data_IF_689185939393
#
_entry.id   IF_689185939393
#
_cell.length_a   1.000
_cell.length_b   1.000
_cell.length_c   1.000
_cell.angle_alpha   90.00
_cell.angle_beta   90.00
_cell.angle_gamma   90.00
#
_symmetry.space_group_name_H-M   'P 1'
#
loop_
_entity.id
_entity.type
_entity.pdbx_description
1 polymer ?
#
# COMPACT_ATOMS: atom_id res chain seq x y z
N UNK A 1 28.70 24.29 -6.03
CA UNK A 1 28.15 23.41 -6.42
C UNK A 1 25.87 23.28 -5.74
N UNK A 2 25.52 23.05 -6.45
CA UNK A 2 23.62 23.88 -6.29
C UNK A 2 23.46 22.25 -6.12
N UNK A 3 22.96 22.05 -4.79
CA UNK A 3 22.45 20.49 -4.66
C UNK A 3 20.54 20.53 -4.69
N UNK A 4 20.92 19.52 -5.86
CA UNK A 4 19.44 19.20 -6.74
C UNK A 4 18.97 17.92 -5.68
N UNK A 5 17.70 18.57 -5.44
CA UNK A 5 16.77 17.00 -4.74
C UNK A 5 15.83 16.26 -5.49
N UNK A 6 15.57 16.70 -6.80
CA UNK A 6 14.63 16.16 -7.65
C UNK A 6 15.07 16.19 -9.21
N UNK A 7 14.46 15.44 -10.04
CA UNK A 7 15.28 15.47 -11.24
C UNK A 7 13.86 14.90 -12.14
N UNK A 8 13.06 15.39 -13.13
CA UNK A 8 12.38 15.19 -14.06
C UNK A 8 12.62 15.35 -15.41
N UNK A 9 11.50 15.49 -16.37
CA UNK A 9 11.48 15.28 -17.63
C UNK A 9 10.17 16.26 -18.25
N UNK A 10 9.98 16.83 -19.09
CA UNK A 10 8.86 17.43 -19.66
C UNK A 10 9.39 17.97 -21.13
N UNK A 11 8.83 18.00 -21.85
CA UNK A 11 9.15 18.99 -23.46
C UNK A 11 10.71 18.39 -23.92
N UNK A 12 11.37 17.51 -24.01
CA UNK A 12 12.57 18.06 -24.21
C UNK A 12 13.34 18.75 -23.09
N UNK A 13 13.38 18.94 -22.20
CA UNK A 13 13.72 19.80 -21.21
C UNK A 13 13.71 18.67 -19.43
N UNK A 14 14.80 18.69 -18.65
CA UNK A 14 15.27 18.17 -17.88
C UNK A 14 15.31 19.37 -16.26
N UNK A 15 14.35 18.93 -15.84
CA UNK A 15 14.02 19.99 -14.46
C UNK A 15 14.54 19.61 -13.69
N UNK A 16 15.39 20.38 -12.79
CA UNK A 16 15.80 20.16 -11.53
C UNK A 16 15.63 21.02 -10.19
N UNK A 17 15.05 20.44 -9.05
CA UNK A 17 14.53 21.32 -8.22
C UNK A 17 16.29 21.92 -6.92
N UNK A 18 16.12 22.98 -6.84
CA UNK A 18 17.24 23.80 -5.63
C UNK A 18 17.12 22.95 -4.54
N UNK A 19 17.96 22.26 -4.10
CA UNK A 19 17.83 22.24 -2.56
C UNK A 19 17.29 23.35 -1.72
N UNK A 20 16.44 23.12 -0.73
CA UNK A 20 15.79 24.13 0.44
C UNK A 20 15.91 25.89 -0.68
N UNK A 21 15.21 25.51 -1.55
CA UNK A 21 14.81 26.84 -2.23
C UNK A 21 13.62 26.71 -3.12
N UNK A 22 12.67 28.17 -2.97
CA UNK A 22 11.44 28.05 -4.29
C UNK A 22 11.71 27.72 -5.84
N UNK A 23 13.00 27.82 -6.06
CA UNK A 23 13.75 28.10 -7.48
C UNK A 23 14.22 26.19 -8.12
N UNK A 24 13.65 26.62 -9.49
CA UNK A 24 13.80 25.28 -10.15
C UNK A 24 14.76 25.83 -11.37
N UNK A 25 15.51 24.73 -11.73
CA UNK A 25 16.60 25.25 -12.97
C UNK A 25 16.49 24.16 -14.05
N UNK A 26 16.22 24.54 -15.28
CA UNK A 26 16.16 24.07 -16.47
C UNK A 26 17.38 23.46 -17.17
N UNK A 27 17.34 22.70 -18.30
CA UNK A 27 17.94 22.03 -19.02
C UNK A 27 18.27 22.80 -19.96
N UNK A 28 19.31 22.59 -21.17
CA UNK A 28 18.68 22.73 -22.63
C UNK A 28 18.12 22.48 -23.05
N UNK A 29 17.27 22.53 -24.45
CA UNK A 29 16.53 21.18 -24.87
C UNK A 29 17.04 19.98 -25.57
N UNK A 30 16.49 19.18 -25.24
CA UNK A 30 17.21 17.68 -25.50
C UNK A 30 18.46 17.51 -25.04
N UNK A 31 18.95 18.48 -23.79
CA UNK A 31 20.73 17.81 -23.09
C UNK A 31 20.49 18.07 -21.95
N UNK A 32 20.67 16.71 -21.42
CA UNK A 32 20.35 17.45 -20.02
C UNK A 32 21.99 17.06 -19.32
N UNK A 33 23.11 17.39 -20.05
CA UNK A 33 24.39 17.46 -19.48
C UNK A 33 24.64 19.07 -19.46
N UNK A 34 23.74 20.03 -20.00
CA UNK A 34 24.09 21.26 -19.79
C UNK A 34 23.05 22.12 -20.04
N UNK A 35 23.79 22.74 -18.75
CA UNK A 35 22.78 23.46 -17.81
C UNK A 35 22.78 25.02 -17.59
N UNK A 36 22.10 26.01 -18.23
CA UNK A 36 22.78 27.18 -18.53
C UNK A 36 22.19 28.29 -17.16
N UNK A 37 23.23 28.84 -16.19
CA UNK A 37 22.66 29.30 -15.20
C UNK A 37 21.85 30.50 -15.56
N UNK A 38 21.09 30.98 -16.35
CA UNK A 38 20.07 31.75 -16.16
C UNK A 38 18.84 31.22 -16.73
N UNK A 39 18.54 29.67 -17.01
CA UNK A 39 17.36 29.10 -16.86
C UNK A 39 17.41 28.85 -15.69
N UNK A 40 16.79 29.65 -15.12
CA UNK A 40 16.39 29.49 -13.06
C UNK A 40 15.06 30.29 -13.20
N UNK A 41 13.76 29.63 -12.47
CA UNK A 41 12.71 30.07 -12.09
C UNK A 41 12.71 30.21 -10.97
N UNK A 42 11.83 31.39 -10.09
CA UNK A 42 11.51 31.27 -8.77
C UNK A 42 10.13 31.34 -8.99
N UNK A 43 9.44 30.49 -7.79
CA UNK A 43 8.15 30.51 -7.68
C UNK A 43 7.51 31.62 -6.97
N UNK A 44 7.18 32.44 -7.10
CA UNK A 44 6.53 33.17 -6.70
C UNK A 44 5.00 33.07 -5.40
N UNK A 45 4.39 32.46 -6.00
CA UNK A 45 2.92 31.71 -5.79
C UNK A 45 3.46 31.49 -4.37
N UNK A 46 4.26 31.22 -4.07
CA UNK A 46 4.34 30.58 -2.32
C UNK A 46 5.66 31.18 -2.20
N UNK A 47 5.90 31.48 -0.86
CA UNK A 47 7.57 32.30 -0.47
C UNK A 47 8.15 30.64 0.62
N UNK A 48 7.21 29.64 0.69
CA UNK A 48 7.80 28.58 0.92
C UNK A 48 8.98 27.69 0.20
N UNK A 49 10.04 26.62 0.37
CA UNK A 49 10.80 25.87 -0.04
C UNK A 49 9.98 24.88 -1.51
N UNK A 50 10.23 24.22 -2.37
CA UNK A 50 9.82 23.21 -2.90
C UNK A 50 10.25 21.81 -2.07
N UNK A 51 9.32 21.33 -2.10
CA UNK A 51 9.30 20.17 -1.41
C UNK A 51 9.32 18.94 -2.06
N UNK A 52 8.65 18.61 -3.07
CA UNK A 52 8.26 17.79 -4.17
C UNK A 52 8.36 18.15 -5.47
N UNK A 53 8.54 17.59 -6.41
CA UNK A 53 7.79 17.70 -7.95
C UNK A 53 7.53 16.58 -8.76
N UNK A 54 6.62 16.52 -10.02
CA UNK A 54 6.59 15.23 -10.72
C UNK A 54 5.75 16.14 -11.97
N UNK A 55 6.14 15.25 -13.27
CA UNK A 55 5.67 15.57 -14.12
C UNK A 55 4.18 14.95 -14.72
N UNK A 56 3.15 15.78 -15.06
CA UNK A 56 1.99 14.39 -15.36
C UNK A 56 1.32 15.58 -16.90
N UNK A 57 1.14 14.72 -17.72
CA UNK A 57 0.41 15.21 -18.95
C UNK A 57 0.86 16.40 -19.71
N UNK A 58 2.05 16.88 -19.68
CA UNK A 58 3.23 17.69 -20.10
C UNK A 58 2.59 18.70 -19.05
N UNK A 59 2.31 18.69 -18.19
CA UNK A 59 2.82 19.71 -17.25
C UNK A 59 3.57 19.19 -15.53
N UNK A 60 4.12 20.30 -15.87
CA UNK A 60 4.72 20.28 -14.65
C UNK A 60 4.55 20.69 -13.27
N UNK A 61 4.67 19.78 -12.09
CA UNK A 61 4.05 19.86 -10.78
C UNK A 61 4.94 20.28 -9.88
N UNK A 62 4.56 21.58 -9.08
CA UNK A 62 5.30 22.10 -8.01
C UNK A 62 4.57 22.07 -6.87
N UNK A 63 5.24 21.29 -5.39
CA UNK A 63 5.10 20.93 -4.69
C UNK A 63 5.77 21.35 -3.58
N UNK A 64 5.08 22.89 -2.44
CA UNK A 64 5.43 23.03 -1.72
C UNK A 64 5.11 22.49 -0.08
N UNK A 65 5.80 22.75 0.69
CA UNK A 65 4.88 22.29 2.25
C UNK A 65 3.31 22.65 2.23
N UNK A 66 2.77 23.75 1.73
CA UNK A 66 1.45 24.17 1.86
C UNK A 66 0.60 24.27 0.56
N UNK A 67 1.64 24.46 -0.25
CA UNK A 67 0.86 24.91 -2.04
C UNK A 67 1.04 24.16 -3.13
N UNK A 68 0.61 24.18 -4.05
CA UNK A 68 1.24 23.28 -5.38
C UNK A 68 0.78 24.35 -6.62
N UNK A 69 1.78 24.01 -7.43
CA UNK A 69 1.10 24.90 -8.63
C UNK A 69 1.44 24.18 -9.94
N UNK A 70 1.04 24.26 -11.09
CA UNK A 70 1.77 23.60 -12.15
C UNK A 70 2.08 24.74 -13.32
N UNK A 71 3.09 24.37 -13.94
CA UNK A 71 3.53 24.77 -15.32
C UNK A 71 3.58 24.19 -16.28
N UNK A 72 3.27 24.83 -17.69
CA UNK A 72 3.06 23.69 -18.64
C UNK A 72 4.68 24.68 -19.81
N UNK A 73 4.63 24.33 -20.71
CA UNK A 73 5.69 24.84 -21.73
C UNK A 73 4.92 25.92 -22.72
N UNK A 74 5.20 27.18 -22.78
CA UNK A 74 5.02 28.17 -23.67
C UNK A 74 5.49 28.45 -25.07
N UNK A 75 6.59 27.52 -25.07
CA UNK A 75 7.23 28.08 -25.84
C UNK A 75 8.18 29.22 -26.16
N UNK A 76 8.31 30.21 -25.73
CA UNK A 76 8.34 31.23 -25.93
C UNK A 76 9.42 31.84 -24.51
N UNK A 77 10.09 32.56 -24.68
CA UNK A 77 11.18 32.94 -23.41
C UNK A 77 12.03 31.98 -23.07
N UNK A 78 13.32 32.25 -21.61
CA UNK A 78 13.93 31.10 -21.00
C UNK A 78 14.04 31.46 -19.72
N UNK A 79 13.27 30.32 -18.86
CA UNK A 79 13.11 29.01 -19.22
C UNK A 79 11.70 29.12 -19.87
N UNK A 80 11.21 28.47 -20.97
CA UNK A 80 9.98 28.54 -22.13
C UNK A 80 8.67 28.02 -21.17
N UNK A 81 8.63 27.67 -19.54
CA UNK A 81 7.50 27.42 -18.46
C UNK A 81 7.48 28.54 -17.80
N UNK A 82 6.19 28.23 -18.06
CA UNK A 82 4.93 29.32 -17.21
C UNK A 82 4.31 28.80 -16.70
N UNK A 83 3.40 29.52 -15.55
CA UNK A 83 2.55 28.99 -14.61
C UNK A 83 1.33 28.92 -15.41
N UNK A 84 0.47 27.59 -15.12
CA UNK A 84 -1.01 27.92 -15.70
C UNK A 84 -2.06 28.21 -14.82
N UNK A 85 -2.73 29.47 -15.66
CA UNK A 85 -3.65 30.04 -14.61
C UNK A 85 -4.79 29.24 -14.03
N UNK A 86 -4.92 29.20 -12.59
CA UNK A 86 -6.19 28.58 -12.16
C UNK A 86 -5.50 27.14 -11.82
N UNK A 87 -4.25 26.63 -12.29
CA UNK A 87 -3.88 25.29 -11.54
C UNK A 87 -2.99 25.41 -10.67
N UNK A 88 -3.63 26.45 -9.16
CA UNK A 88 -3.33 26.61 -7.94
C UNK A 88 -3.90 25.72 -6.67
N UNK A 89 -3.24 25.32 -6.47
CA UNK A 89 -3.56 24.49 -4.77
C UNK A 89 -3.37 24.89 -3.44
N UNK A 90 -4.11 25.18 -2.61
CA UNK A 90 -3.95 24.91 -1.58
C UNK A 90 -3.37 23.87 -0.19
N UNK A 91 -3.25 22.49 -1.35
CA UNK A 91 -2.53 21.30 -0.73
C UNK A 91 -1.22 21.11 -1.08
N UNK A 92 -0.49 20.97 -0.25
CA UNK A 92 0.99 20.91 -0.38
C UNK A 92 1.37 19.28 -0.29
N UNK A 93 2.81 19.26 -0.21
CA UNK A 93 3.24 18.21 0.20
C UNK A 93 4.19 17.95 1.05
N UNK A 94 4.27 16.46 1.77
CA UNK A 94 4.37 16.76 3.60
C UNK A 94 5.96 16.09 3.14
N UNK A 95 6.26 15.17 2.12
CA UNK A 95 7.68 14.02 1.74
C UNK A 95 8.15 14.06 0.31
N UNK A 96 9.03 14.55 0.22
CA UNK A 96 10.36 15.05 -1.29
C UNK A 96 10.25 13.64 -1.73
N UNK A 97 9.90 12.34 -1.26
CA UNK A 97 9.29 11.17 -2.37
C UNK A 97 8.03 10.91 -2.13
N UNK A 98 7.20 12.02 -2.05
CA UNK A 98 5.82 10.87 -1.75
C UNK A 98 5.47 11.56 -2.65
N UNK A 99 5.21 12.10 -4.40
CA UNK A 99 4.06 12.05 -5.15
C UNK A 99 4.75 11.62 -5.98
N UNK A 100 4.05 10.96 -6.87
CA UNK A 100 4.07 9.91 -7.79
C UNK A 100 3.14 9.67 -8.48
N UNK A 101 3.10 9.51 -10.36
CA UNK A 101 2.05 9.30 -11.39
C UNK A 101 1.63 8.24 -11.25
N UNK A 102 0.31 7.67 -10.32
CA UNK A 102 -0.34 6.24 -10.80
C UNK A 102 -1.69 6.44 -11.19
N UNK A 103 -2.14 5.39 -11.95
CA UNK A 103 -3.27 5.67 -13.06
C UNK A 103 -3.83 7.14 -13.76
N UNK A 104 -2.67 7.31 -14.49
CA UNK A 104 -3.02 8.67 -14.76
C UNK A 104 -3.48 10.25 -14.22
N UNK A 105 -3.09 9.81 -12.95
CA UNK A 105 -2.91 10.93 -12.20
C UNK A 105 -1.58 11.44 -11.24
N UNK A 106 -1.53 11.83 -10.51
CA UNK A 106 -0.34 12.60 -9.72
C UNK A 106 -0.94 11.79 -8.08
N UNK A 107 -0.73 11.21 -7.48
CA UNK A 107 -0.84 10.92 -6.27
C UNK A 107 0.20 11.68 -5.32
N UNK A 108 0.07 12.23 -4.23
CA UNK A 108 1.05 12.66 -3.49
C UNK A 108 0.42 12.54 -1.89
N UNK A 109 1.02 12.94 -0.94
CA UNK A 109 1.37 12.87 0.95
C UNK A 109 0.99 14.17 1.02
N UNK A 110 0.02 14.97 1.63
CA UNK A 110 -0.39 16.03 2.01
C UNK A 110 -0.10 16.32 3.72
N UNK A 111 0.24 16.79 4.35
CA UNK A 111 0.29 16.84 5.51
C UNK A 111 -0.08 18.62 5.73
N UNK A 112 -1.25 18.58 6.78
CA UNK A 112 -1.90 19.71 6.81
C UNK A 112 -1.12 20.44 8.03
N UNK A 113 -1.75 21.83 8.57
CA UNK A 113 -1.37 22.89 9.44
C UNK A 113 -0.41 21.98 10.46
N UNK A 114 -1.34 20.70 11.05
CA UNK A 114 -1.35 20.26 12.45
C UNK A 114 -0.78 19.34 12.71
N UNK A 115 0.30 19.14 11.45
CA UNK A 115 1.13 17.68 11.01
C UNK A 115 0.14 16.48 10.57
N UNK A 116 -0.80 16.56 10.32
CA UNK A 116 -1.83 15.16 10.21
C UNK A 116 -0.96 15.17 8.61
N UNK A 117 -0.93 13.54 8.05
CA UNK A 117 -0.98 13.20 6.70
C UNK A 117 -2.16 12.75 6.49
N UNK A 118 -2.00 13.06 4.98
CA UNK A 118 -3.41 12.50 3.95
C UNK A 118 -3.04 11.91 3.07
N UNK A 119 -3.24 11.19 1.99
CA UNK A 119 -3.30 10.60 0.41
C UNK A 119 -4.40 11.40 -0.17
N UNK A 120 -3.89 11.96 -0.90
CA UNK A 120 -4.72 12.77 -1.89
C UNK A 120 -4.18 11.91 -3.25
N UNK A 121 -4.59 12.34 -4.57
CA UNK A 121 -4.82 12.30 -5.86
C UNK A 121 -5.12 13.69 -6.48
N UNK A 122 -4.60 13.87 -7.73
CA UNK A 122 -5.17 14.90 -8.50
C UNK A 122 -6.39 14.46 -9.32
N UNK A 123 -7.75 15.53 -9.54
CA UNK A 123 -8.87 15.32 -10.30
C UNK A 123 -8.95 16.49 -10.56
N UNK A 124 -8.40 16.88 -12.01
CA UNK A 124 -7.77 18.16 -12.80
C UNK A 124 -6.79 18.63 -11.61
N UNK A 125 -7.39 20.07 -11.55
CA UNK A 125 -6.98 20.79 -10.70
C UNK A 125 -6.99 21.21 -9.32
N UNK A 126 -7.90 20.03 -8.74
CA UNK A 126 -8.03 19.50 -7.46
C UNK A 126 -7.53 18.37 -6.98
N UNK A 127 -7.14 18.66 -4.93
CA UNK A 127 -6.65 17.32 -4.65
C UNK A 127 -7.75 16.66 -4.05
N UNK A 128 -8.17 15.59 -4.60
CA UNK A 128 -9.31 14.59 -4.17
C UNK A 128 -8.42 13.43 -2.64
N UNK A 129 -9.04 13.77 -1.61
CA UNK A 129 -8.44 12.76 -0.68
C UNK A 129 -8.90 11.39 -0.75
N UNK A 130 -8.09 10.67 -0.80
CA UNK A 130 -7.93 9.23 -1.27
C UNK A 130 -7.60 7.92 0.16
N UNK A 131 -7.06 8.74 1.19
CA UNK A 131 -7.00 8.07 2.64
C UNK A 131 -8.15 8.12 3.58
N UNK A 132 -8.34 6.80 4.20
CA UNK A 132 -9.24 6.37 5.11
C UNK A 132 -8.77 7.26 6.55
N UNK A 133 -9.87 7.84 7.07
CA UNK A 133 -9.70 8.14 8.42
C UNK A 133 -8.98 6.79 9.57
N UNK A 134 -9.14 5.87 9.22
CA UNK A 134 -8.38 4.83 9.64
C UNK A 134 -6.78 4.58 9.54
N UNK A 135 -6.49 5.06 8.16
CA UNK A 135 -4.80 5.29 7.71
C UNK A 135 -4.21 6.09 8.05
N UNK A 136 -5.02 7.25 8.01
CA UNK A 136 -4.52 8.57 8.76
C UNK A 136 -4.38 8.75 10.29
N UNK A 137 -5.19 8.13 10.91
CA UNK A 137 -5.01 7.65 12.58
C UNK A 137 -3.93 6.70 12.82
N UNK A 138 -3.00 5.68 11.62
CA UNK A 138 -2.09 5.44 11.97
C UNK A 138 -0.86 6.23 11.50
N UNK A 139 -0.84 6.77 10.34
CA UNK A 139 0.08 7.75 9.94
C UNK A 139 0.61 9.02 11.14
N UNK A 140 -0.46 9.22 12.00
CA UNK A 140 -0.47 10.25 12.89
C UNK A 140 0.18 9.56 14.19
N UNK A 141 0.50 8.57 14.41
CA UNK A 141 1.46 7.83 15.00
C UNK A 141 2.59 7.78 14.85
N UNK A 142 2.89 8.09 13.57
CA UNK A 142 4.35 7.77 12.86
C UNK A 142 5.63 9.26 12.99
N UNK A 143 7.00 8.98 13.53
CA UNK A 143 7.98 9.71 14.16
C UNK A 143 8.12 10.98 12.99
N UNK A 144 7.71 10.44 12.04
CA UNK A 144 7.25 12.17 10.67
C UNK A 144 7.28 10.79 9.45
N UNK A 145 6.32 11.88 8.84
CA UNK A 145 6.08 11.41 7.27
C UNK A 145 7.12 12.03 6.02
N UNK A 146 7.90 12.87 6.72
CA UNK A 146 8.32 13.64 5.62
C UNK A 146 9.85 12.29 4.91
N UNK A 147 10.16 11.27 5.58
CA UNK A 147 11.04 10.56 4.60
C UNK A 147 10.06 9.49 4.12
N UNK A 148 9.06 9.71 3.61
CA UNK A 148 7.77 8.74 2.40
C UNK A 148 8.57 8.65 1.33
N UNK A 149 8.81 7.35 0.97
CA UNK A 149 9.00 7.20 -0.27
C UNK A 149 7.93 6.09 -1.33
N UNK A 150 7.83 6.27 -2.06
CA UNK A 150 6.55 5.90 -3.00
C UNK A 150 7.00 5.43 -4.36
N UNK A 151 5.97 4.96 -5.06
CA UNK A 151 5.97 4.11 -6.40
C UNK A 151 4.93 3.74 -6.93
N UNK A 152 4.74 3.84 -8.08
CA UNK A 152 3.58 2.78 -8.63
C UNK A 152 3.76 2.07 -9.29
N UNK A 153 2.93 0.71 -9.62
CA UNK A 153 2.90 0.15 -10.76
C UNK A 153 1.66 -0.82 -10.97
N UNK A 154 1.92 -0.89 -11.67
CA UNK A 154 -0.05 -1.82 -13.01
C UNK A 154 0.54 -3.35 -12.53
N UNK A 155 -0.43 -4.22 -12.23
CA UNK A 155 -0.39 -5.88 -12.53
C UNK A 155 -2.08 -5.73 -11.97
N UNK A 156 -1.88 -7.38 -13.08
CA UNK A 156 -3.18 -7.80 -13.54
C UNK A 156 -4.11 -6.99 -13.55
N UNK A 157 -4.18 -5.66 -14.22
CA UNK A 157 -4.98 -4.99 -13.95
C UNK A 157 -5.45 -3.96 -13.20
N UNK A 158 -4.59 -4.57 -12.30
CA UNK A 158 -5.05 -3.23 -11.21
C UNK A 158 -3.50 -2.26 -11.47
N UNK A 159 -4.16 -0.75 -10.66
CA UNK A 159 -3.16 0.22 -10.27
C UNK A 159 -2.71 0.32 -9.07
N UNK A 160 -1.61 0.15 -8.27
CA UNK A 160 -1.10 0.23 -7.48
C UNK A 160 -0.02 1.15 -7.05
N UNK A 161 -0.35 1.95 -6.15
CA UNK A 161 0.55 3.15 -5.12
C UNK A 161 1.19 2.89 -4.01
N UNK A 162 2.24 2.29 -3.44
CA UNK A 162 3.19 2.21 -2.98
C UNK A 162 3.44 3.09 -2.01
N UNK A 163 3.68 3.11 -0.90
CA UNK A 163 4.12 4.16 0.23
C UNK A 163 4.88 3.53 1.33
N UNK A 164 6.02 4.14 1.21
CA UNK A 164 6.52 3.08 2.36
C UNK A 164 7.36 4.63 3.40
N UNK A 165 7.20 4.57 4.78
CA UNK A 165 7.72 5.15 5.95
C UNK A 165 8.71 4.19 6.43
N UNK A 166 9.97 5.00 5.65
CA UNK A 166 11.04 3.74 6.39
C UNK A 166 11.56 4.39 8.23
N UNK A 167 10.86 5.30 8.57
CA UNK A 167 11.72 5.26 10.12
C UNK A 167 10.29 4.89 11.27
N UNK A 168 9.13 5.04 10.30
CA UNK A 168 7.86 4.48 10.78
C UNK A 168 8.19 2.82 10.47
N UNK A 169 8.83 2.36 9.81
CA UNK A 169 8.61 0.76 9.57
C UNK A 169 7.88 0.20 8.94
N UNK A 170 6.91 1.07 8.21
CA UNK A 170 5.65 0.35 7.52
C UNK A 170 5.48 0.94 6.36
N UNK A 171 4.41 -0.08 5.61
CA UNK A 171 4.56 0.08 4.14
C UNK A 171 2.87 0.06 3.54
N UNK A 172 2.11 1.07 3.07
CA UNK A 172 1.01 1.01 2.75
C UNK A 172 0.95 0.82 1.12
N UNK A 173 0.11 0.33 0.53
CA UNK A 173 -0.25 0.13 -0.70
C UNK A 173 -1.87 0.49 -1.23
N UNK A 174 -2.19 1.49 -1.96
CA UNK A 174 -3.69 1.71 -1.93
C UNK A 174 -3.79 1.09 -3.76
N UNK A 175 -5.03 0.69 -3.83
CA UNK A 175 -5.14 -0.02 -5.12
C UNK A 175 -6.55 0.84 -5.74
N UNK A 176 -6.27 1.49 -6.90
CA UNK A 176 -6.94 2.50 -7.61
C UNK A 176 -8.49 1.50 -8.13
N UNK A 177 -8.30 0.39 -8.30
CA UNK A 177 -9.58 -0.59 -9.28
C UNK A 177 -10.58 -0.69 -7.51
N UNK A 178 -10.08 -1.12 -6.80
CA UNK A 178 -10.81 -1.41 -5.50
C UNK A 178 -11.40 -0.48 -4.70
N UNK A 179 -10.34 0.88 -4.57
CA UNK A 179 -10.24 1.82 -3.93
C UNK A 179 -10.30 1.58 -2.19
N UNK A 180 -9.13 0.33 -2.04
CA UNK A 180 -9.02 -0.26 -0.54
C UNK A 180 -7.62 0.37 -0.55
N UNK A 181 -7.18 0.52 0.64
CA UNK A 181 -5.96 0.31 1.46
C UNK A 181 -5.48 -0.88 2.27
N UNK A 182 -4.25 -1.27 1.71
CA UNK A 182 -3.79 -2.16 2.76
C UNK A 182 -2.15 -2.29 3.07
N UNK A 183 -2.08 -3.14 4.01
CA UNK A 183 -0.42 -3.16 4.60
C UNK A 183 0.25 -4.21 3.70
N UNK A 184 1.59 -3.77 3.69
CA UNK A 184 2.17 -4.31 2.99
C UNK A 184 3.63 -4.86 3.62
N UNK A 185 4.23 -5.33 4.08
CA UNK A 185 5.46 -5.96 4.99
C UNK A 185 6.43 -6.94 5.01
N UNK A 186 7.56 -6.98 5.18
CA UNK A 186 8.33 -8.09 5.15
C UNK A 186 8.28 -8.48 6.55
N UNK A 187 8.36 -10.07 6.14
CA UNK A 187 7.82 -11.16 7.67
C UNK A 187 9.52 -11.40 8.04
N UNK A 188 9.59 -11.04 9.06
CA UNK A 188 10.80 -11.68 10.22
C UNK A 188 10.21 -13.07 10.71
N UNK A 189 10.56 -13.97 10.65
CA UNK A 189 10.25 -15.51 11.00
C UNK A 189 10.48 -15.21 12.42
N UNK A 190 12.15 -14.75 12.56
CA UNK A 190 12.49 -15.21 13.74
C UNK A 190 12.13 -14.43 15.02
N UNK A 191 11.73 -13.29 14.85
CA UNK A 191 11.19 -12.39 15.57
C UNK A 191 9.76 -12.19 15.98
N UNK A 192 9.31 -13.41 14.42
CA UNK A 192 7.42 -13.23 14.90
C UNK A 192 6.90 -11.42 14.76
N UNK A 193 7.99 -10.57 13.78
CA UNK A 193 7.21 -9.08 13.59
C UNK A 193 7.20 -9.10 11.92
N UNK A 194 6.48 -7.88 11.88
CA UNK A 194 6.55 -7.27 10.15
C UNK A 194 7.40 -6.04 10.36
N UNK A 195 7.97 -6.10 9.30
CA UNK A 195 8.92 -4.86 9.01
C UNK A 195 8.29 -4.17 7.80
N UNK A 196 9.03 -2.81 7.20
CA UNK A 196 8.34 -1.73 6.14
C UNK A 196 8.67 -3.46 4.90
N UNK A 197 8.05 -3.17 3.73
CA UNK A 197 8.39 -3.91 2.43
C UNK A 197 10.26 -3.01 2.30
N UNK A 198 10.98 -4.27 1.62
CA UNK A 198 12.10 -3.95 1.35
C UNK A 198 12.40 -3.18 0.43
N UNK A 199 11.36 -3.29 -0.62
CA UNK A 199 11.24 -2.26 -1.87
C UNK A 199 10.75 -0.67 -1.91
N UNK A 200 11.79 -0.28 -2.61
CA UNK A 200 11.22 1.26 -2.20
C UNK A 200 11.76 2.28 -3.78
N UNK A 201 11.81 1.54 -4.59
CA UNK A 201 11.84 1.78 -6.03
C UNK A 201 11.33 0.74 -7.19
N UNK A 202 10.78 1.03 -8.59
CA UNK A 202 9.99 0.16 -9.28
C UNK A 202 10.26 1.09 -10.73
N UNK A 203 10.62 0.01 -11.48
CA UNK A 203 10.43 0.07 -12.94
C UNK A 203 10.04 -1.18 -13.32
N UNK A 204 9.20 -1.10 -14.57
CA UNK A 204 8.55 -1.79 -15.81
C UNK A 204 10.08 -1.86 -16.93
N UNK A 205 10.58 -3.00 -17.25
CA UNK A 205 11.45 -2.96 -18.15
C UNK A 205 11.74 -4.63 -18.35
N UNK A 206 11.82 -4.90 -19.72
CA UNK A 206 12.36 -6.36 -20.41
C UNK A 206 11.15 -6.93 -20.01
N UNK A 207 10.20 -6.68 -20.13
CA UNK A 207 8.80 -6.81 -19.93
C UNK A 207 8.52 -7.51 -18.40
N UNK A 208 9.26 -6.83 -17.82
CA UNK A 208 9.67 -7.56 -16.06
C UNK A 208 9.27 -6.28 -15.30
N UNK A 209 8.56 -6.14 -13.86
CA UNK A 209 8.48 -5.65 -12.92
C UNK A 209 9.73 -5.80 -11.78
N UNK A 210 10.46 -4.27 -12.59
CA UNK A 210 11.73 -4.81 -11.05
C UNK A 210 12.33 -3.74 -9.72
N UNK A 211 12.43 -4.15 -8.98
CA UNK A 211 12.46 -3.40 -7.67
C UNK A 211 13.37 -3.14 -7.21
N UNK A 212 14.19 -2.37 -6.40
CA UNK A 212 15.15 -1.75 -5.58
C UNK A 212 15.20 -2.17 -4.22
N UNK A 213 15.83 -3.00 -3.56
CA UNK A 213 15.96 -2.90 -2.01
C UNK A 213 17.08 -2.09 -1.68
N UNK A 214 16.87 -1.30 -0.64
CA UNK A 214 18.63 -0.72 -0.74
C UNK A 214 19.48 -1.63 0.77
N UNK A 215 18.62 -2.40 1.51
CA UNK A 215 19.28 -3.41 2.68
C UNK A 215 20.06 -3.89 1.66
N UNK A 216 19.96 -4.48 0.51
CA UNK A 216 20.81 -5.58 -0.55
C UNK A 216 21.67 -4.70 -0.99
N UNK A 217 20.84 -3.80 -1.82
CA UNK A 217 21.41 -3.35 -3.03
C UNK A 217 21.43 -3.67 -4.12
N UNK A 218 20.29 -4.94 -4.18
CA UNK A 218 20.45 -5.81 -5.34
C UNK A 218 18.94 -5.29 -6.20
N UNK A 219 18.80 -5.27 -7.03
CA UNK A 219 17.41 -5.46 -8.13
C UNK A 219 16.87 -6.93 -8.11
N UNK A 220 15.66 -6.56 -7.79
CA UNK A 220 14.16 -8.25 -7.77
C UNK A 220 13.46 -7.94 -8.63
N UNK A 221 13.16 -9.13 -9.27
CA UNK A 221 12.35 -8.92 -10.31
C UNK A 221 10.89 -9.71 -8.85
N UNK A 222 9.86 -8.76 -9.56
CA UNK A 222 8.13 -8.87 -8.54
C UNK A 222 7.62 -9.87 -9.87
N UNK A 223 7.17 -11.04 -9.04
CA UNK A 223 6.45 -11.98 -10.40
C UNK A 223 5.65 -12.53 -9.28
N UNK A 224 4.19 -12.41 -9.62
CA UNK A 224 2.92 -13.22 -9.09
C UNK A 224 3.03 -14.79 -8.95
N UNK A 225 4.01 -15.34 -9.65
CA UNK A 225 3.89 -16.86 -9.17
C UNK A 225 5.07 -17.21 -8.17
N UNK A 226 5.46 -15.92 -7.73
CA UNK A 226 6.61 -16.16 -6.29
C UNK A 226 6.07 -15.99 -5.34
N UNK A 227 6.21 -16.79 -4.51
CA UNK A 227 5.24 -16.85 -3.38
C UNK A 227 5.72 -16.73 -2.17
N UNK A 228 7.72 -16.28 -2.18
CA UNK A 228 8.37 -15.97 -1.47
C UNK A 228 9.14 -14.64 -1.38
N UNK A 229 9.44 -13.54 -0.70
CA UNK A 229 9.90 -12.41 -0.50
C UNK A 229 11.32 -12.56 0.02
N UNK A 230 11.91 -12.57 -1.23
CA UNK A 230 13.85 -12.40 -1.21
C UNK A 230 14.37 -14.11 -0.81
N UNK A 231 13.55 -14.61 -0.97
CA UNK A 231 13.90 -16.59 -0.09
C UNK A 231 13.22 -16.94 0.99
N UNK A 232 12.85 -15.37 1.76
CA UNK A 232 11.85 -15.54 2.81
C UNK A 232 10.19 -15.88 3.05
N UNK A 233 10.08 -16.12 3.80
CA UNK A 233 8.47 -17.06 3.88
C UNK A 233 7.61 -15.60 3.91
N UNK A 234 6.86 -15.26 3.40
CA UNK A 234 5.42 -14.05 3.10
C UNK A 234 4.79 -15.03 4.35
N UNK A 235 4.50 -14.28 5.39
CA UNK A 235 3.13 -14.22 6.02
C UNK A 235 1.73 -13.19 5.33
N UNK A 236 0.37 -13.69 5.15
CA UNK A 236 -0.25 -13.19 4.74
C UNK A 236 -1.25 -13.55 5.36
N UNK A 237 -2.04 -12.32 6.09
CA UNK A 237 -3.01 -12.14 7.28
C UNK A 237 -4.33 -11.71 6.79
N UNK A 238 -5.54 -11.98 7.77
CA UNK A 238 -6.88 -11.34 7.42
C UNK A 238 -7.33 -11.29 8.53
N UNK A 239 -8.02 -9.74 8.63
CA UNK A 239 -8.93 -9.92 9.98
C UNK A 239 -10.20 -9.35 9.69
N UNK A 240 -10.77 -10.27 10.63
CA UNK A 240 -12.69 -9.74 10.59
C UNK A 240 -12.86 -8.78 10.85
N UNK A 241 -13.73 -7.83 10.95
CA UNK A 241 -14.71 -6.87 11.37
C UNK A 241 -15.02 -7.49 13.21
N UNK A 242 -15.21 -6.73 14.11
CA UNK A 242 -15.57 -7.06 15.60
C UNK A 242 -16.87 -7.83 15.01
N UNK A 243 -17.17 -9.06 15.53
CA UNK A 243 -19.01 -9.74 15.44
C UNK A 243 -19.04 -9.72 16.80
N UNK A 244 -20.73 -8.97 17.05
CA UNK A 244 -21.05 -8.64 18.03
C UNK A 244 -22.68 -8.86 17.51
N UNK A 245 -23.51 -8.80 19.17
CA UNK A 245 -25.05 -8.69 18.90
C UNK A 245 -25.31 -8.32 19.75
N UNK A 246 -25.56 -6.99 19.59
CA UNK A 246 -26.38 -6.09 20.94
C UNK A 246 -25.18 -6.41 22.43
N UNK A 247 -24.18 -6.65 22.33
CA UNK A 247 -23.50 -7.07 23.53
C UNK A 247 -24.08 -8.38 24.43
N UNK A 248 -24.76 -8.99 23.26
CA UNK A 248 -25.29 -10.64 24.32
C UNK A 248 -24.47 -11.41 23.86
N UNK A 249 -24.67 -12.42 24.70
CA UNK A 249 -23.39 -13.58 24.83
C UNK A 249 -24.22 -14.27 23.03
N UNK A 250 -23.42 -14.67 22.17
CA UNK A 250 -22.54 -15.28 21.45
C UNK A 250 -22.51 -17.05 21.67
N UNK A 251 -22.30 -17.77 20.75
CA UNK A 251 -22.02 -19.29 21.19
C UNK A 251 -21.71 -19.52 19.71
N UNK A 252 -20.23 -19.73 19.24
CA UNK A 252 -19.86 -19.95 17.77
C UNK A 252 -19.70 -21.55 17.84
N UNK A 253 -20.78 -21.73 16.68
CA UNK A 253 -20.57 -23.22 16.81
C UNK A 253 -19.69 -23.57 15.90
N UNK A 254 -19.35 -23.11 14.38
CA UNK A 254 -18.82 -23.57 13.42
C UNK A 254 -18.11 -22.48 12.48
N UNK A 255 -17.10 -22.12 12.30
CA UNK A 255 -16.25 -21.09 11.25
C UNK A 255 -15.80 -22.13 9.83
N UNK A 256 -16.19 -21.24 9.10
CA UNK A 256 -15.56 -22.70 7.12
C UNK A 256 -15.45 -21.97 6.41
N UNK A 257 -14.03 -21.44 6.06
CA UNK A 257 -13.38 -20.88 5.00
C UNK A 257 -13.96 -21.42 3.52
N UNK A 258 -14.51 -20.52 2.65
CA UNK A 258 -14.32 -21.01 1.22
C UNK A 258 -12.95 -20.56 0.60
N UNK A 259 -12.01 -21.52 0.57
CA UNK A 259 -10.72 -21.22 0.22
C UNK A 259 -10.56 -22.19 -1.25
N UNK A 260 -9.85 -21.54 -2.25
CA UNK A 260 -9.12 -22.48 -3.16
C UNK A 260 -8.46 -23.30 -2.42
N UNK A 261 -8.63 -24.91 -2.56
CA UNK A 261 -7.93 -26.06 -2.20
C UNK A 261 -7.37 -26.95 -2.87
N UNK A 262 -6.64 -27.60 -2.54
CA UNK A 262 -6.07 -28.64 -3.19
C UNK A 262 -4.62 -28.35 -4.28
N UNK A 263 -3.78 -27.04 -3.83
CA UNK A 263 -2.64 -26.38 -4.65
C UNK A 263 -1.45 -26.72 -4.13
N UNK A 264 -1.94 -27.81 -3.42
CA UNK A 264 0.15 -27.65 -2.58
C UNK A 264 1.06 -28.57 -3.97
N UNK A 265 2.32 -28.25 -2.98
CA UNK A 265 3.25 -28.86 -4.25
C UNK A 265 3.39 -30.26 -4.37
N UNK A 266 4.15 -30.91 -5.36
CA UNK A 266 4.32 -32.45 -5.00
C UNK A 266 5.82 -32.40 -5.24
N UNK A 267 6.72 -32.69 -4.74
CA UNK A 267 5.97 -33.89 -2.95
C UNK A 267 5.54 -32.63 -2.57
N UNK A 268 4.45 -33.14 -1.22
CA UNK A 268 4.21 -32.48 -0.11
C UNK A 268 4.88 -31.57 0.41
N UNK A 269 4.68 -30.90 0.89
CA UNK A 269 4.78 -29.95 2.31
C UNK A 269 5.47 -31.17 3.59
N UNK A 270 6.35 -31.45 4.53
CA UNK A 270 6.26 -31.57 5.62
C UNK A 270 6.21 -31.21 6.32
N UNK A 271 6.01 -31.81 7.63
CA UNK A 271 5.69 -31.25 9.31
C UNK A 271 6.50 -31.50 9.82
N UNK A 272 6.85 -30.99 11.00
CA UNK A 272 8.02 -31.06 12.40
C UNK A 272 8.49 -32.99 12.34
N UNK A 273 7.97 -33.63 12.13
CA UNK A 273 8.15 -35.07 12.05
C UNK A 273 8.38 -35.79 10.87
N UNK A 274 8.60 -35.13 9.72
CA UNK A 274 8.90 -35.21 8.43
C UNK A 274 7.47 -36.24 8.06
N UNK A 275 6.23 -35.69 8.47
CA UNK A 275 5.10 -37.08 7.48
C UNK A 275 4.71 -35.86 6.26
N UNK A 276 4.37 -36.31 5.31
CA UNK A 276 3.84 -35.53 3.99
C UNK A 276 2.42 -34.68 5.06
N UNK A 277 2.38 -33.42 4.70
CA UNK A 277 1.54 -32.27 4.99
C UNK A 277 0.60 -32.02 3.85
N UNK A 278 -0.62 -31.71 3.34
CA UNK A 278 -1.10 -30.37 2.92
C UNK A 278 -0.80 -28.94 3.32
N UNK A 279 -1.06 -28.00 2.79
CA UNK A 279 -0.95 -26.40 2.83
C UNK A 279 -2.23 -25.75 4.27
N UNK A 280 -1.44 -25.45 4.54
CA UNK A 280 -2.35 -25.05 5.98
C UNK A 280 -2.45 -23.73 6.17
N UNK A 281 -3.70 -22.99 6.45
CA UNK A 281 -4.09 -21.93 7.10
C UNK A 281 -4.01 -21.97 8.67
N UNK A 282 -3.41 -20.93 9.28
CA UNK A 282 -3.61 -20.45 10.74
C UNK A 282 -4.93 -19.58 11.27
N UNK A 283 -5.65 -20.79 11.99
CA UNK A 283 -7.11 -19.70 12.76
C UNK A 283 -6.42 -18.85 14.03
N UNK A 284 -6.62 -17.86 14.69
CA UNK A 284 -7.03 -17.70 15.76
C UNK A 284 -8.07 -16.67 16.05
N UNK A 285 -8.66 -16.45 17.26
CA UNK A 285 -8.94 -15.18 17.61
C UNK A 285 -8.89 -14.43 18.71
N UNK A 286 -9.60 -13.39 18.97
CA UNK A 286 -9.65 -12.20 20.71
C UNK A 286 -10.89 -12.26 20.75
N UNK A 287 -11.04 -11.84 21.82
CA UNK A 287 -12.68 -11.67 22.61
C UNK A 287 -12.44 -10.49 23.46
N UNK A 288 -11.29 -9.15 23.21
CA UNK A 288 -11.69 -8.46 23.84
C UNK A 288 -11.15 -7.49 23.01
N UNK A 289 -10.78 -7.53 21.50
CA UNK A 289 -10.60 -6.61 21.08
C UNK A 289 -9.29 -6.27 20.21
N UNK A 290 -8.69 -7.64 19.95
CA UNK A 290 -7.42 -7.65 19.52
C UNK A 290 -6.46 -7.14 20.61
N UNK A 291 -6.46 -7.21 22.29
CA UNK A 291 -5.58 -7.38 23.14
C UNK A 291 -4.94 -8.45 23.56
N UNK A 292 -5.68 -9.19 23.41
CA UNK A 292 -5.49 -11.07 23.62
C UNK A 292 -5.95 -11.94 22.75
N UNK A 293 -4.94 -12.55 22.03
CA UNK A 293 -5.07 -13.72 21.43
C UNK A 293 -5.27 -14.75 21.94
N UNK A 294 -6.20 -15.74 21.14
CA UNK A 294 -6.20 -17.31 22.02
C UNK A 294 -5.26 -18.03 20.55
N UNK A 295 -5.19 -19.38 21.02
CA UNK A 295 -4.35 -20.35 20.43
C UNK A 295 -4.75 -20.25 19.17
N UNK A 296 -3.69 -20.68 18.62
CA UNK A 296 -3.67 -20.88 16.82
C UNK A 296 -4.01 -22.40 16.42
N UNK A 297 -4.69 -22.62 15.51
CA UNK A 297 -5.00 -23.75 15.05
C UNK A 297 -4.89 -23.48 13.59
N UNK A 298 -4.44 -24.87 13.23
CA UNK A 298 -4.05 -25.27 11.82
C UNK A 298 -4.68 -25.95 11.40
N UNK A 299 -5.47 -25.36 9.92
CA UNK A 299 -6.44 -25.73 9.52
C UNK A 299 -5.72 -26.62 8.26
N UNK A 300 -5.82 -27.65 7.81
CA UNK A 300 -5.45 -28.31 6.56
C UNK A 300 -6.57 -27.90 5.28
N UNK A 301 -5.65 -27.21 4.01
CA UNK A 301 -6.35 -26.76 2.96
C UNK A 301 -6.29 -28.11 1.75
N UNK A 302 -5.93 -29.59 2.59
CA UNK A 302 -5.75 -30.87 1.20
C UNK A 302 -4.95 -30.51 0.93
N UNK A 303 -4.21 -31.89 0.40
CA UNK A 303 -2.97 -31.96 -0.66
C UNK A 303 -3.15 -31.49 -1.57
N UNK A 304 -2.26 -31.89 -3.08
CA UNK A 304 -2.21 -31.51 -4.45
C UNK A 304 -3.69 -32.50 -5.29
N UNK A 305 -4.48 -32.15 -5.71
CA UNK A 305 -6.07 -32.58 -5.89
C UNK A 305 -6.82 -32.40 -4.97
N UNK A 306 -6.84 -32.14 -4.15
CA UNK A 306 -7.86 -32.19 -3.10
C UNK A 306 -8.87 -31.29 -3.08
N UNK A 307 -9.67 -31.04 -4.27
CA UNK A 307 -10.25 -29.40 -4.61
C UNK A 307 -11.22 -29.92 -3.75
N UNK A 308 -12.01 -30.61 -3.11
CA UNK A 308 -13.08 -30.55 -2.23
C UNK A 308 -13.03 -30.33 -0.79
N UNK A 309 -11.92 -30.39 -0.53
CA UNK A 309 -11.43 -30.04 1.15
C UNK A 309 -11.98 -28.74 1.54
N UNK A 310 -12.89 -29.46 2.87
CA UNK A 310 -14.00 -28.17 4.09
C UNK A 310 -12.62 -27.59 4.83
N UNK A 311 -12.31 -26.37 4.80
CA UNK A 311 -11.51 -25.16 5.89
C UNK A 311 -12.42 -24.99 6.90
N UNK A 312 -12.30 -25.69 7.78
CA UNK A 312 -13.25 -25.73 8.89
C UNK A 312 -12.88 -25.99 10.66
N UNK A 313 -13.35 -25.12 11.21
CA UNK A 313 -12.99 -25.18 12.43
C UNK A 313 -14.62 -25.15 13.55
N UNK A 314 -14.59 -26.01 14.37
CA UNK A 314 -15.90 -26.06 15.30
C UNK A 314 -15.44 -26.17 16.62
N UNK A 315 -16.54 -26.16 17.90
CA UNK A 315 -16.38 -25.79 19.17
C UNK A 315 -15.33 -24.72 19.72
N UNK A 316 -15.96 -23.46 18.89
CA UNK A 316 -15.40 -22.28 19.00
C UNK A 316 -16.36 -21.57 20.25
N UNK A 317 -16.35 -22.19 21.12
CA UNK A 317 -17.16 -21.70 22.50
C UNK A 317 -17.74 -20.04 22.45
N UNK A 318 -17.84 -19.12 23.16
CA UNK A 318 -18.94 -18.32 23.50
C UNK A 318 -18.51 -16.97 24.10
N UNK A 319 -18.82 -15.55 23.27
CA UNK A 319 -18.30 -14.55 23.78
C UNK A 319 -18.99 -13.55 23.49
N UNK A 320 -19.16 -12.68 24.33
CA UNK A 320 -19.64 -11.36 23.50
C UNK A 320 -19.45 -10.42 22.29
N UNK A 321 -18.10 -10.70 22.20
CA UNK A 321 -17.49 -10.23 20.59
C UNK A 321 -16.36 -10.63 20.21
N UNK A 322 -16.13 -10.64 18.97
CA UNK A 322 -15.42 -11.82 18.18
C UNK A 322 -14.16 -10.96 17.33
N UNK A 323 -13.15 -10.94 17.48
CA UNK A 323 -12.29 -10.69 15.94
C UNK A 323 -11.59 -12.17 15.61
N UNK A 324 -11.65 -12.71 14.75
CA UNK A 324 -11.31 -13.52 13.76
C UNK A 324 -10.03 -13.27 13.27
N UNK A 325 -8.57 -13.80 13.30
CA UNK A 325 -7.47 -13.53 12.10
C UNK A 325 -7.22 -14.92 11.93
N UNK A 326 -7.31 -15.08 10.36
CA UNK A 326 -6.67 -16.09 9.63
C UNK A 326 -5.13 -15.52 8.57
N UNK A 327 -4.26 -16.51 9.03
CA UNK A 327 -3.08 -16.04 8.78
C UNK A 327 -2.16 -17.49 7.85
N UNK A 328 -1.13 -17.25 6.83
CA UNK A 328 -0.96 -18.52 6.06
C UNK A 328 0.25 -18.04 5.79
N UNK A 329 1.73 -19.19 5.48
CA UNK A 329 2.96 -18.80 5.29
C UNK A 329 3.34 -19.73 4.34
N UNK A 330 2.90 -20.71 4.29
CA UNK A 330 3.10 -22.01 3.20
C UNK A 330 3.11 -20.99 1.47
N UNK A 331 4.09 -21.16 0.60
CA UNK A 331 4.37 -20.91 -0.58
C UNK A 331 3.10 -21.21 -1.63
N UNK A 332 2.42 -20.89 -1.51
CA UNK A 332 1.02 -21.23 -2.71
C UNK A 332 0.38 -20.27 -3.19
N UNK A 333 -0.19 -20.09 -4.17
CA UNK A 333 -1.27 -19.20 -4.21
C UNK A 333 -2.23 -19.48 -3.43
N UNK A 334 -2.63 -18.33 -2.33
CA UNK A 334 -3.74 -18.34 -1.46
C UNK A 334 -4.83 -17.32 -2.02
N UNK A 335 -6.15 -17.90 -2.53
CA UNK A 335 -7.46 -17.35 -2.49
C UNK A 335 -8.37 -17.45 -1.56
N UNK A 336 -8.78 -16.44 -0.83
CA UNK A 336 -10.19 -16.50 0.15
C UNK A 336 -11.63 -16.00 -0.57
N UNK A 337 -12.30 -16.92 -0.68
CA UNK A 337 -13.10 -16.20 -1.34
C UNK A 337 -14.63 -16.08 -0.54
N UNK A 338 -14.71 -16.70 0.59
CA UNK A 338 -15.72 -16.64 1.45
C UNK A 338 -15.56 -16.83 2.94
N UNK A 339 -16.12 -16.45 3.87
CA UNK A 339 -16.15 -17.03 5.23
C UNK A 339 -17.63 -17.49 5.70
N UNK A 340 -17.82 -18.40 6.45
CA UNK A 340 -19.21 -18.76 6.67
C UNK A 340 -19.24 -19.19 8.31
N UNK A 341 -19.88 -18.37 8.82
CA UNK A 341 -20.06 -18.49 10.59
C UNK A 341 -21.46 -18.89 11.26
N UNK A 342 -21.41 -20.32 11.88
CA UNK A 342 -22.55 -20.91 12.27
C UNK A 342 -22.49 -20.27 13.64
N UNK A 343 -23.57 -19.37 14.13
CA UNK A 343 -23.76 -19.19 15.60
C UNK A 343 -25.30 -18.70 16.16
N UNK A 344 -25.27 -18.46 17.90
CA UNK A 344 -26.68 -18.42 17.90
C UNK A 344 -26.33 -17.49 19.06
N UNK A 345 -27.59 -16.51 19.30
CA UNK A 345 -27.53 -15.35 20.68
C UNK A 345 -28.85 -15.94 21.07
N UNK A 346 -28.66 -15.76 22.69
CA UNK A 346 -29.95 -16.35 23.21
C UNK A 346 -30.56 -17.27 22.48
N UNK A 347 -30.02 -18.98 21.75
CA UNK A 347 -31.09 -19.50 21.86
C UNK A 347 -31.66 -19.33 19.76
N UNK A 348 -31.51 -18.24 19.39
CA UNK A 348 -31.64 -17.76 18.22
C UNK A 348 -30.46 -17.91 17.27
N UNK A 349 -30.74 -18.35 15.97
CA UNK A 349 -29.91 -18.08 15.27
C UNK A 349 -29.35 -17.23 14.79
N UNK A 350 -27.74 -16.73 14.49
CA UNK A 350 -27.51 -15.53 13.89
C UNK A 350 -27.39 -15.71 12.33
N UNK A 351 -28.21 -15.99 11.55
CA UNK A 351 -27.62 -15.76 10.46
C UNK A 351 -27.05 -14.57 9.42
N UNK A 352 -25.73 -14.37 9.89
CA UNK A 352 -25.14 -13.14 8.89
C UNK A 352 -24.76 -14.38 7.87
N UNK A 353 -25.68 -13.95 6.75
CA UNK A 353 -25.48 -14.23 4.94
C UNK A 353 -24.48 -13.67 4.70
N UNK A 354 -23.82 -14.10 3.95
CA UNK A 354 -22.57 -13.95 3.22
C UNK A 354 -22.73 -12.65 1.93
N UNK A 355 -24.11 -12.04 1.77
CA UNK A 355 -24.07 -10.90 1.68
C UNK A 355 -23.68 -9.39 2.42
N UNK A 356 -24.18 -8.99 3.83
CA UNK A 356 -23.79 -8.42 4.13
C UNK A 356 -22.24 -8.68 4.99
N UNK A 357 -21.34 -9.38 4.64
CA UNK A 357 -20.57 -9.28 5.05
C UNK A 357 -19.46 -9.03 3.73
N UNK A 358 -20.22 -9.41 2.52
CA UNK A 358 -18.92 -9.06 1.30
C UNK A 358 -19.55 -7.65 1.37
N UNK A 359 -20.46 -6.86 1.54
CA UNK A 359 -20.61 -5.92 1.23
C UNK A 359 -19.41 -4.48 2.96
N UNK A 360 -19.69 -5.31 3.76
CA UNK A 360 -18.14 -4.64 4.67
C UNK A 360 -17.01 -5.20 4.68
N UNK A 361 -16.95 -5.99 4.14
CA UNK A 361 -15.90 -6.51 3.47
C UNK A 361 -15.38 -5.67 2.14
N UNK A 362 -16.27 -5.65 1.19
CA UNK A 362 -15.49 -4.67 -0.28
C UNK A 362 -15.12 -2.91 0.40
N UNK A 363 -15.71 -2.58 1.88
CA UNK A 363 -15.07 -1.26 2.17
C UNK A 363 -14.00 -1.62 3.32
N UNK A 364 -13.37 -2.46 3.76
CA UNK A 364 -12.17 -2.85 4.38
C UNK A 364 -11.14 -3.61 3.89
N UNK A 365 -11.03 -4.22 2.69
CA UNK A 365 -10.20 -5.36 2.23
C UNK A 365 -9.13 -4.54 1.26
#
# INVERSE_FOLDING_TARGET
>A
MLFRSQIDFCDGYFFAVIQNSNTFQVSNLEDGTTWNGLFISTISYFPDNIVSMKVDHREVWFFSGKKSIAYYNSGAGYPPFIPIQGAFLEDGCGATFGTETVSDTIGWIEQNDRGQAMAKVMNGYKGQRVSTLAVEFAWQKYPTIADAVSYAYQDQGHDFWQITFPTANATWVYDFNTGLWHRKGFWNASLGTYSKHRTISHTFNFSKHLVGDPQSGSVYQMNIDTYTDFGNTIRGMKRSPTVMAENKWINFSEIEFLIETGLGPIPSFVDGNGQPRGPQVMLQWSNDGTKNWGNTYYLDCGHAGEYGKRVRKTQLGRARKRVWELSWTDPIPFRIIDAFLVATSDGKPIYQSGERLSEQYRKIA
#
